data_IF_224460045500
#
_entry.id   IF_224460045500
#
_cell.length_a   1.000
_cell.length_b   1.000
_cell.length_c   1.000
_cell.angle_alpha   90.00
_cell.angle_beta   90.00
_cell.angle_gamma   90.00
#
_symmetry.space_group_name_H-M   'P 1'
#
loop_
_entity.id
_entity.type
_entity.pdbx_description
1 polymer ?
#
# COMPACT_ATOMS: atom_id res chain seq x y z
N UNK A 1 -5.12 -27.83 13.12
CA UNK A 1 -4.25 -26.70 13.84
C UNK A 1 -2.60 -27.42 13.55
N UNK A 2 -1.84 -26.33 12.67
CA UNK A 2 -0.40 -26.85 12.32
C UNK A 2 -0.27 -26.52 13.78
N UNK A 3 1.35 -27.02 14.47
CA UNK A 3 2.00 -27.81 14.96
C UNK A 3 3.14 -26.86 14.57
N UNK A 4 3.57 -25.56 15.29
CA UNK A 4 4.83 -25.04 14.94
C UNK A 4 6.20 -25.47 15.03
N UNK A 5 6.41 -26.43 15.93
CA UNK A 5 7.34 -27.66 16.04
C UNK A 5 7.80 -28.23 14.90
N UNK A 6 6.92 -28.18 14.10
CA UNK A 6 7.53 -29.01 12.95
C UNK A 6 7.64 -28.32 11.21
N UNK A 7 7.83 -27.09 11.86
CA UNK A 7 7.85 -26.13 10.54
C UNK A 7 9.56 -25.10 10.63
N UNK A 8 10.15 -25.29 9.90
CA UNK A 8 11.64 -24.99 9.46
C UNK A 8 11.82 -23.87 8.87
N UNK A 9 10.90 -24.25 7.52
CA UNK A 9 11.51 -22.97 6.53
C UNK A 9 9.75 -22.51 5.63
N UNK A 10 9.58 -21.41 6.03
CA UNK A 10 8.24 -20.83 5.56
C UNK A 10 8.72 -19.75 4.54
N UNK A 11 7.92 -19.99 3.43
CA UNK A 11 7.65 -19.28 2.06
C UNK A 11 6.21 -18.32 2.08
N UNK A 12 6.82 -16.26 2.17
CA UNK A 12 5.41 -16.08 1.85
C UNK A 12 5.69 -15.05 0.40
N UNK A 13 4.23 -15.65 0.03
CA UNK A 13 4.46 -14.73 -1.57
C UNK A 13 3.65 -13.67 -1.20
N UNK A 14 3.90 -12.40 -1.09
CA UNK A 14 3.94 -11.01 -0.95
C UNK A 14 2.57 -10.71 -1.64
N UNK A 15 1.77 -9.84 -1.59
CA UNK A 15 0.93 -9.31 -2.27
C UNK A 15 1.94 -8.14 -3.62
N UNK A 16 1.03 -7.89 -4.55
CA UNK A 16 1.96 -6.96 -5.59
C UNK A 16 1.64 -5.24 -5.19
N UNK A 17 0.30 -5.04 -5.23
CA UNK A 17 0.03 -3.33 -4.81
C UNK A 17 0.55 -3.16 -3.62
N UNK A 18 1.02 -2.07 -3.77
CA UNK A 18 2.05 -1.39 -2.60
C UNK A 18 0.79 -1.27 -1.57
N UNK A 19 -0.74 -0.64 -1.44
CA UNK A 19 -1.18 -0.91 -0.08
C UNK A 19 -1.53 -2.24 0.43
N UNK A 20 -1.68 -3.01 -0.30
CA UNK A 20 -1.68 -4.29 -0.30
C UNK A 20 -0.62 -5.01 0.85
N UNK A 21 0.53 -4.78 0.29
CA UNK A 21 1.83 -5.24 1.11
C UNK A 21 1.81 -4.48 2.00
N UNK A 22 1.21 -2.80 2.37
CA UNK A 22 1.18 -2.71 3.86
C UNK A 22 0.05 -2.93 4.72
N UNK A 23 -1.27 -3.11 4.13
CA UNK A 23 -2.46 -3.92 5.18
C UNK A 23 -1.84 -5.17 5.53
N UNK A 24 -1.37 -6.00 4.51
CA UNK A 24 -0.61 -7.21 5.05
C UNK A 24 0.56 -7.51 5.96
N UNK A 25 0.87 -6.54 6.57
CA UNK A 25 1.98 -6.67 7.70
C UNK A 25 1.10 -7.29 8.99
N UNK A 26 0.33 -6.96 9.34
CA UNK A 26 -0.17 -7.74 10.34
C UNK A 26 -0.04 -9.27 10.36
N UNK A 27 -0.10 -9.70 8.73
CA UNK A 27 -0.21 -11.12 8.96
C UNK A 27 0.87 -11.45 8.70
N UNK A 28 1.96 -10.84 8.34
CA UNK A 28 3.75 -10.92 8.18
C UNK A 28 3.98 -11.07 9.83
N UNK A 29 3.71 -10.16 10.34
CA UNK A 29 3.99 -10.29 12.08
C UNK A 29 3.48 -11.53 12.38
N UNK A 30 2.20 -11.44 12.24
CA UNK A 30 1.53 -12.81 12.84
C UNK A 30 2.39 -14.21 12.69
N UNK A 31 3.00 -13.99 11.39
CA UNK A 31 3.21 -15.41 10.68
C UNK A 31 5.00 -15.37 11.75
N UNK A 32 5.94 -14.53 11.64
CA UNK A 32 6.36 -14.71 12.36
C UNK A 32 6.67 -14.78 13.81
N UNK A 33 5.83 -14.10 14.42
CA UNK A 33 5.27 -14.95 16.04
C UNK A 33 5.16 -15.70 16.16
N UNK A 34 4.25 -16.52 15.80
CA UNK A 34 3.84 -18.08 15.67
C UNK A 34 4.66 -19.13 15.01
N UNK A 35 6.07 -18.65 14.24
CA UNK A 35 6.75 -19.45 13.61
C UNK A 35 8.13 -18.72 14.32
N UNK A 36 8.62 -18.25 15.45
CA UNK A 36 9.70 -17.50 16.18
C UNK A 36 11.19 -18.41 15.46
N UNK A 37 10.83 -19.64 15.59
CA UNK A 37 12.10 -20.80 15.40
C UNK A 37 12.43 -21.01 13.80
N UNK A 38 11.42 -20.32 13.36
CA UNK A 38 11.15 -20.77 11.63
C UNK A 38 11.95 -19.82 10.87
N UNK A 39 12.56 -20.41 9.96
CA UNK A 39 13.22 -19.31 8.62
C UNK A 39 11.91 -18.79 7.96
N UNK A 40 12.13 -17.64 7.87
CA UNK A 40 11.07 -17.24 6.71
C UNK A 40 11.37 -16.19 5.94
N UNK A 41 11.59 -16.53 4.13
CA UNK A 41 11.34 -15.70 3.46
C UNK A 41 10.25 -15.47 2.42
N UNK A 42 10.41 -14.25 2.32
CA UNK A 42 9.40 -13.64 1.66
C UNK A 42 9.84 -13.26 0.34
N UNK A 43 8.73 -13.83 -0.60
CA UNK A 43 9.11 -13.79 -2.27
C UNK A 43 7.83 -12.57 -2.78
N UNK A 44 8.85 -11.56 -3.67
CA UNK A 44 7.80 -9.97 -3.99
C UNK A 44 8.22 -9.33 -4.86
N UNK A 45 8.00 -8.30 -5.46
CA UNK A 45 8.18 -7.89 -6.80
C UNK A 45 9.45 -6.58 -5.79
N UNK A 46 10.25 -6.45 -7.04
CA UNK A 46 11.69 -5.65 -6.72
C UNK A 46 11.03 -4.25 -6.18
N UNK A 47 10.30 -3.61 -7.09
CA UNK A 47 9.62 -2.15 -6.58
C UNK A 47 9.21 -2.54 -5.42
N UNK A 48 8.08 -3.12 -4.42
CA UNK A 48 7.70 -3.14 -3.06
C UNK A 48 9.06 -3.61 -2.34
N UNK A 49 10.31 -4.21 -2.63
CA UNK A 49 11.36 -4.28 -1.53
C UNK A 49 11.41 -3.18 -0.50
N UNK A 50 11.65 -2.08 -0.85
CA UNK A 50 11.72 -1.50 -0.13
C UNK A 50 11.17 -0.77 0.54
N UNK A 51 9.86 -1.02 0.72
CA UNK A 51 8.89 -0.99 1.78
C UNK A 51 8.52 -1.38 3.06
N UNK A 52 9.27 -2.65 2.77
CA UNK A 52 9.28 -3.92 3.82
C UNK A 52 10.71 -3.91 4.36
N UNK A 53 11.56 -2.96 3.34
CA UNK A 53 12.91 -3.05 4.27
C UNK A 53 13.15 -2.56 5.87
N UNK A 54 13.96 -3.37 6.43
CA UNK A 54 13.97 -3.42 8.04
C UNK A 54 13.14 -4.29 8.69
N UNK A 55 11.96 -4.61 8.19
CA UNK A 55 11.49 -5.04 9.22
C UNK A 55 11.55 -6.72 9.50
N UNK A 56 11.60 -6.83 10.98
CA UNK A 56 12.43 -8.12 10.93
C UNK A 56 11.36 -9.58 11.53
N UNK A 57 10.30 -9.29 10.37
CA UNK A 57 9.78 -10.24 10.13
C UNK A 57 10.35 -11.80 9.15
N UNK A 58 11.00 -11.30 8.12
CA UNK A 58 11.96 -11.80 7.55
C UNK A 58 13.56 -12.00 7.84
N UNK A 59 13.52 -13.55 7.09
CA UNK A 59 15.18 -13.87 7.27
C UNK A 59 15.96 -13.47 6.02
N UNK A 60 14.98 -13.68 4.95
CA UNK A 60 15.08 -13.42 3.24
C UNK A 60 14.19 -13.19 2.56
N UNK A 61 14.73 -12.21 1.51
CA UNK A 61 13.68 -11.57 0.79
C UNK A 61 14.27 -12.16 -0.19
N UNK A 62 13.20 -13.23 -1.28
CA UNK A 62 13.38 -13.43 -2.76
C UNK A 62 12.55 -12.48 -3.75
N UNK A 63 13.19 -11.93 -4.31
CA UNK A 63 13.26 -11.08 -5.32
C UNK A 63 12.33 -11.79 -6.71
N UNK A 64 11.46 -11.45 -7.27
CA UNK A 64 10.76 -12.25 -8.19
C UNK A 64 10.99 -11.64 -9.89
N UNK A 65 11.44 -10.19 -9.41
CA UNK A 65 11.27 -9.61 -11.32
C UNK A 65 12.80 -10.41 -11.76
N UNK A 66 12.10 -10.25 -12.85
CA UNK A 66 13.93 -10.74 -14.12
C UNK A 66 14.01 -9.65 -14.40
N UNK A 67 15.54 -9.25 -14.33
CA UNK A 67 15.91 -8.73 -15.25
C UNK A 67 15.23 -8.79 -16.95
N UNK A 68 14.75 -8.32 -17.53
CA UNK A 68 13.95 -8.18 -18.80
C UNK A 68 14.86 -9.34 -20.43
N UNK A 69 16.17 -9.46 -19.80
CA UNK A 69 16.73 -10.20 -20.82
C UNK A 69 16.26 -11.85 -20.67
N UNK A 70 15.15 -12.30 -20.02
CA UNK A 70 14.93 -13.57 -20.34
C UNK A 70 13.58 -13.60 -20.38
N UNK A 71 13.03 -15.55 -21.06
CA UNK A 71 11.89 -15.32 -21.21
C UNK A 71 10.94 -15.49 -20.14
N UNK A 72 9.75 -15.30 -20.14
CA UNK A 72 8.71 -15.55 -19.06
C UNK A 72 8.67 -16.74 -18.09
N UNK A 73 9.08 -17.58 -19.33
CA UNK A 73 9.12 -19.29 -18.66
C UNK A 73 10.69 -18.81 -17.96
N UNK A 74 11.27 -18.80 -18.75
CA UNK A 74 12.95 -19.15 -17.85
C UNK A 74 13.02 -18.67 -16.47
N UNK A 75 12.49 -17.88 -15.93
CA UNK A 75 12.31 -16.69 -14.91
C UNK A 75 11.48 -17.89 -14.48
N UNK A 76 10.24 -18.49 -14.57
CA UNK A 76 9.29 -19.00 -14.12
C UNK A 76 10.11 -20.06 -13.60
N UNK A 77 10.42 -20.85 -14.06
CA UNK A 77 11.70 -22.11 -13.78
C UNK A 77 13.03 -21.79 -12.87
N UNK A 78 13.52 -20.65 -12.91
CA UNK A 78 14.51 -20.12 -11.97
C UNK A 78 14.00 -19.84 -10.58
N UNK A 79 12.73 -19.67 -10.41
CA UNK A 79 11.94 -19.44 -9.45
C UNK A 79 11.60 -20.46 -8.89
N UNK A 80 11.18 -21.40 -9.58
CA UNK A 80 10.64 -22.81 -8.82
C UNK A 80 11.93 -23.78 -8.42
N UNK A 81 12.87 -23.22 -9.11
CA UNK A 81 14.13 -23.57 -8.70
C UNK A 81 15.01 -23.22 -7.42
N UNK A 82 14.84 -21.89 -7.10
CA UNK A 82 15.16 -21.17 -5.99
C UNK A 82 14.08 -21.82 -4.66
N UNK A 83 12.97 -21.53 -5.10
CA UNK A 83 12.07 -22.41 -3.76
C UNK A 83 12.41 -23.81 -3.24
N UNK A 84 12.43 -24.72 -4.35
CA UNK A 84 12.64 -25.93 -4.40
C UNK A 84 14.12 -26.47 -3.40
N UNK A 85 15.20 -25.53 -3.89
CA UNK A 85 16.51 -25.33 -3.08
C UNK A 85 15.86 -25.11 -1.42
N UNK A 86 15.13 -24.35 -1.02
CA UNK A 86 14.84 -23.89 0.23
C UNK A 86 13.99 -24.83 1.18
N UNK A 87 13.51 -25.80 0.49
CA UNK A 87 13.19 -26.45 1.02
C UNK A 87 11.14 -26.48 2.17
N UNK A 88 10.49 -25.63 1.58
CA UNK A 88 9.83 -25.01 2.27
C UNK A 88 8.48 -25.76 2.53
N UNK A 89 8.42 -26.06 4.16
CA UNK A 89 7.38 -26.87 4.79
C UNK A 89 6.41 -26.45 4.97
N UNK A 90 5.69 -24.56 4.66
CA UNK A 90 4.80 -23.88 4.48
C UNK A 90 4.57 -22.93 3.57
N UNK A 91 3.99 -22.58 3.16
CA UNK A 91 3.60 -21.59 2.23
C UNK A 91 2.53 -21.01 2.25
N UNK A 92 2.03 -19.23 2.47
CA UNK A 92 1.35 -18.39 2.64
C UNK A 92 1.80 -17.74 1.22
N UNK A 93 -0.21 -17.82 0.40
CA UNK A 93 -0.23 -17.26 -0.70
C UNK A 93 -0.81 -16.22 -0.99
N UNK A 94 -0.95 -14.83 -0.63
CA UNK A 94 -1.60 -14.06 -0.45
C UNK A 94 -1.76 -13.73 -2.36
N UNK A 95 -1.41 -13.59 -2.78
CA UNK A 95 -2.05 -13.28 -4.40
C UNK A 95 -3.26 -14.07 -4.57
N UNK A 96 -3.87 -14.07 -5.19
CA UNK A 96 -5.16 -14.90 -5.83
C UNK A 96 -4.58 -15.70 -7.00
N UNK A 97 -3.87 -15.57 -8.01
CA UNK A 97 -3.54 -15.75 -9.37
C UNK A 97 -2.79 -17.45 -9.09
N UNK A 98 -4.01 -18.11 -9.73
CA UNK A 98 -3.37 -19.53 -10.46
C UNK A 98 -2.11 -19.70 -10.51
N UNK A 99 -1.03 -18.53 -11.46
CA UNK A 99 0.45 -18.77 -11.50
C UNK A 99 1.50 -18.76 -10.14
N UNK A 100 0.67 -18.16 -9.06
CA UNK A 100 1.41 -18.07 -7.62
C UNK A 100 1.61 -19.76 -7.08
N UNK A 101 0.41 -19.97 -7.11
CA UNK A 101 0.52 -20.88 -6.45
C UNK A 101 0.54 -22.44 -7.22
N UNK A 102 0.83 -22.71 -8.41
CA UNK A 102 1.70 -23.23 -9.61
C UNK A 102 3.09 -23.57 -8.80
N UNK A 103 3.50 -22.25 -9.26
CA UNK A 103 4.98 -22.13 -8.64
C UNK A 103 5.70 -22.61 -7.45
N UNK A 104 4.70 -22.59 -6.15
CA UNK A 104 4.79 -22.83 -5.20
C UNK A 104 4.78 -24.80 -4.75
N UNK A 105 3.65 -25.07 -5.88
CA UNK A 105 3.21 -26.59 -5.87
C UNK A 105 4.67 -27.32 -6.89
N UNK A 106 5.20 -26.77 -7.74
CA UNK A 106 6.52 -27.40 -8.79
C UNK A 106 7.73 -26.67 -7.67
N UNK A 107 7.50 -25.76 -6.96
CA UNK A 107 8.71 -25.63 -6.05
C UNK A 107 9.14 -26.29 -4.95
N UNK A 108 7.34 -27.66 -5.06
CA UNK A 108 8.06 -28.82 -3.76
C UNK A 108 7.16 -27.87 -2.52
N UNK A 109 7.18 -26.49 -1.89
CA UNK A 109 6.28 -26.35 -0.68
C UNK A 109 4.90 -27.52 -0.36
N UNK A 110 5.52 -27.73 0.76
CA UNK A 110 4.61 -29.25 1.36
C UNK A 110 3.31 -28.57 1.86
N UNK A 111 2.71 -27.79 2.35
CA UNK A 111 2.08 -26.79 2.75
C UNK A 111 1.72 -26.06 1.80
N UNK A 112 0.47 -25.25 1.55
CA UNK A 112 0.14 -24.17 0.52
C UNK A 112 -1.08 -24.00 0.87
N UNK A 113 -1.25 -22.88 1.63
CA UNK A 113 -2.20 -21.99 2.24
C UNK A 113 -2.74 -20.89 1.36
N UNK A 114 -4.34 -20.61 1.32
CA UNK A 114 -4.19 -19.22 0.32
C UNK A 114 -6.06 -19.78 -0.22
N UNK A 115 -6.81 -18.54 -0.68
CA UNK A 115 -7.63 -18.45 -0.79
C UNK A 115 -7.98 -19.40 -2.02
N UNK A 116 -9.45 -20.48 -2.22
CA UNK A 116 -9.85 -20.87 -3.35
C UNK A 116 -10.13 -20.25 -4.39
N UNK A 117 -9.61 -19.47 -4.94
CA UNK A 117 -10.13 -18.58 -6.25
C UNK A 117 -8.97 -18.67 -7.74
N UNK A 118 -9.52 -18.51 -8.65
CA UNK A 118 -9.18 -18.84 -9.85
C UNK A 118 -8.52 -20.23 -10.24
N UNK A 119 -9.13 -20.72 -10.43
CA UNK A 119 -8.84 -22.17 -10.55
C UNK A 119 -8.07 -23.01 -9.91
N UNK A 120 -7.58 -22.59 -8.92
CA UNK A 120 -6.08 -22.75 -8.15
C UNK A 120 -6.20 -23.73 -7.19
N UNK A 121 -7.83 -24.02 -6.60
CA UNK A 121 -8.06 -24.96 -5.94
C UNK A 121 -6.99 -26.34 -5.42
N UNK A 122 -7.05 -27.17 -6.83
CA UNK A 122 -6.44 -28.79 -6.39
C UNK A 122 -4.79 -27.92 -6.30
N UNK A 123 -4.54 -26.43 -6.32
CA UNK A 123 -3.15 -27.13 -6.23
C UNK A 123 -2.60 -26.18 -4.73
N UNK A 124 -3.63 -25.99 -3.86
CA UNK A 124 -3.69 -25.79 -2.48
C UNK A 124 -3.70 -27.09 -1.10
N UNK A 125 -2.92 -26.80 -0.67
CA UNK A 125 -3.16 -28.42 1.06
C UNK A 125 -4.09 -27.69 1.27
N UNK A 126 -4.22 -26.42 1.47
CA UNK A 126 -5.14 -25.49 3.05
C UNK A 126 -5.25 -24.41 2.19
N UNK A 127 -6.51 -24.69 1.19
CA UNK A 127 -7.33 -24.02 0.73
C UNK A 127 -8.61 -23.34 1.78
N UNK A 128 -8.73 -21.82 1.58
CA UNK A 128 -9.62 -21.33 2.67
C UNK A 128 -10.52 -20.66 1.43
N UNK A 129 -11.90 -20.87 1.95
CA UNK A 129 -12.89 -20.47 1.01
C UNK A 129 -13.08 -18.57 1.59
N UNK A 130 -13.95 -18.20 0.69
CA UNK A 130 -13.75 -16.79 0.36
C UNK A 130 -15.42 -16.59 1.43
N UNK A 131 -15.95 -15.47 2.07
CA UNK A 131 -16.71 -15.09 3.13
C UNK A 131 -17.64 -14.53 2.01
N UNK A 132 -18.80 -15.15 1.85
CA UNK A 132 -20.11 -15.08 1.11
C UNK A 132 -21.44 -14.41 2.10
N UNK A 133 -22.42 -13.66 1.54
CA UNK A 133 -23.71 -13.05 1.95
C UNK A 133 -24.16 -12.86 1.12
N UNK A 134 -25.54 -13.43 1.30
CA UNK A 134 -26.59 -13.63 0.46
C UNK A 134 -26.27 -14.01 -1.19
N UNK A 135 -25.50 -14.96 -1.13
CA UNK A 135 -24.75 -15.73 -2.29
C UNK A 135 -23.82 -14.51 -3.20
N UNK A 136 -23.65 -13.82 -2.20
CA UNK A 136 -22.31 -12.36 -3.32
C UNK A 136 -21.24 -12.58 -2.02
N UNK A 137 -19.93 -12.07 -3.17
CA UNK A 137 -19.11 -12.44 -2.06
C UNK A 137 -18.84 -10.78 -1.40
N UNK A 138 -18.43 -11.38 -0.04
CA UNK A 138 -18.47 -10.43 1.44
C UNK A 138 -17.26 -9.75 1.18
N UNK A 139 -17.34 -8.54 0.64
CA UNK A 139 -16.33 -7.67 0.68
C UNK A 139 -15.55 -7.19 2.18
N UNK A 140 -14.50 -7.37 2.56
CA UNK A 140 -13.77 -7.79 3.56
C UNK A 140 -12.36 -6.45 3.66
N UNK A 141 -12.35 -5.78 4.75
CA UNK A 141 -11.49 -5.17 4.76
C UNK A 141 -10.00 -6.33 4.82
N UNK A 142 -9.16 -5.39 3.55
CA UNK A 142 -7.68 -6.35 3.07
C UNK A 142 -6.60 -6.80 3.53
N UNK A 143 -6.67 -6.08 5.27
CA UNK A 143 -5.85 -6.55 6.33
C UNK A 143 -6.03 -7.77 6.97
N UNK A 144 -7.96 -7.57 7.33
CA UNK A 144 -8.24 -8.70 7.70
C UNK A 144 -8.62 -9.94 6.70
N UNK A 145 -8.22 -9.65 5.35
CA UNK A 145 -8.38 -11.10 4.67
C UNK A 145 -6.94 -11.54 4.69
N UNK A 146 -6.24 -10.24 4.45
CA UNK A 146 -4.75 -11.33 4.84
C UNK A 146 -4.83 -11.92 5.87
N UNK A 147 -4.60 -11.43 6.96
CA UNK A 147 -4.55 -11.94 8.23
C UNK A 147 -5.76 -13.77 8.62
N UNK A 148 -6.75 -13.39 7.77
CA UNK A 148 -7.54 -14.85 8.06
C UNK A 148 -6.31 -15.92 7.60
N UNK A 149 -5.69 -15.59 6.86
CA UNK A 149 -5.22 -16.99 6.33
C UNK A 149 -3.97 -17.33 7.03
N UNK A 150 -3.55 -16.55 8.17
CA UNK A 150 -2.90 -17.21 9.50
C UNK A 150 -4.04 -17.42 10.22
N UNK A 151 -5.10 -17.25 10.86
CA UNK A 151 -5.78 -17.65 11.80
C UNK A 151 -6.50 -19.07 11.02
N UNK A 152 -7.24 -19.03 10.03
CA UNK A 152 -7.49 -20.16 9.88
C UNK A 152 -6.50 -21.89 9.74
N UNK A 153 -5.10 -21.45 9.97
CA UNK A 153 -3.92 -21.86 10.18
C UNK A 153 -4.06 -22.22 11.70
N UNK A 154 -4.68 -21.46 12.66
CA UNK A 154 -4.55 -21.63 13.77
C UNK A 154 -3.14 -20.65 14.39
N UNK A 155 -2.82 -19.60 14.24
CA UNK A 155 -1.92 -18.49 14.38
C UNK A 155 -3.02 -17.62 15.16
N UNK A 156 -2.38 -17.60 16.50
CA UNK A 156 -2.60 -16.45 17.19
C UNK A 156 -2.39 -15.11 16.70
N UNK A 157 -3.57 -13.95 17.17
CA UNK A 157 -3.13 -12.68 16.36
C UNK A 157 -3.19 -11.66 17.76
N UNK A 158 -1.85 -10.93 18.04
CA UNK A 158 -1.70 -10.14 18.63
C UNK A 158 -1.95 -8.62 18.64
N UNK A 159 -1.89 -8.64 17.23
CA UNK A 159 -1.86 -6.67 17.15
C UNK A 159 -2.65 -7.27 15.25
N UNK A 160 -3.50 -5.90 14.86
CA UNK A 160 -3.83 -6.00 13.93
C UNK A 160 -3.33 -4.32 13.17
N UNK A 161 -2.66 -3.52 14.13
CA UNK A 161 -1.57 -2.44 13.64
C UNK A 161 -1.03 -2.27 12.56
N UNK A 162 -1.24 -1.86 11.54
CA UNK A 162 -0.28 -1.73 10.35
C UNK A 162 0.80 -1.36 10.85
N UNK A 163 2.08 -2.12 10.10
CA UNK A 163 3.23 -1.42 10.59
C UNK A 163 4.58 -1.40 9.43
N UNK A 164 5.27 -0.37 9.35
CA UNK A 164 6.47 -0.21 8.41
C UNK A 164 7.66 0.32 9.38
N UNK A 165 8.79 -0.13 8.69
CA UNK A 165 10.41 -0.06 9.53
C UNK A 165 11.36 1.42 8.38
N UNK A 166 11.74 1.99 9.15
CA UNK A 166 12.46 3.28 8.31
C UNK A 166 14.14 2.87 8.79
N UNK A 167 15.02 2.77 7.47
CA UNK A 167 16.25 2.80 7.69
C UNK A 167 17.22 4.18 7.19
N UNK A 168 18.55 4.06 8.43
CA UNK A 168 19.08 5.29 8.26
C UNK A 168 19.52 6.24 7.29
N UNK A 169 19.68 5.36 6.01
CA UNK A 169 19.80 6.02 4.68
C UNK A 169 18.67 6.57 4.12
N UNK A 170 17.82 6.00 4.25
CA UNK A 170 16.58 6.69 3.97
C UNK A 170 16.29 8.25 4.28
N UNK A 171 16.08 7.30 5.90
CA UNK A 171 16.00 8.89 6.99
C UNK A 171 17.28 10.58 6.24
N UNK A 172 18.50 9.82 6.17
CA UNK A 172 19.64 10.64 5.55
C UNK A 172 19.24 11.35 4.39
N UNK A 173 18.65 10.89 3.24
CA UNK A 173 18.34 11.30 2.17
C UNK A 173 17.60 12.15 2.18
N UNK A 174 15.98 12.16 3.28
CA UNK A 174 15.06 13.13 3.38
C UNK A 174 15.82 14.18 4.28
N UNK A 175 16.49 14.05 4.89
CA UNK A 175 17.48 15.42 5.84
C UNK A 175 17.81 16.05 4.06
N UNK A 176 18.47 15.38 3.72
CA UNK A 176 19.02 16.50 2.46
C UNK A 176 18.14 16.80 1.78
N UNK A 177 16.91 15.80 1.10
CA UNK A 177 15.37 17.06 0.64
C UNK A 177 15.16 18.23 1.43
N UNK A 178 14.34 18.03 2.63
CA UNK A 178 14.36 18.78 3.39
C UNK A 178 15.07 19.93 3.40
N UNK A 179 16.60 19.98 3.44
CA UNK A 179 17.66 20.75 3.18
C UNK A 179 17.64 21.97 1.96
N UNK A 180 17.54 21.00 0.98
CA UNK A 180 17.91 21.61 -0.12
C UNK A 180 16.31 22.35 -0.84
N UNK A 181 15.27 21.79 -0.67
CA UNK A 181 13.78 22.39 -0.94
C UNK A 181 13.67 23.31 0.10
N UNK A 182 14.60 23.53 1.20
CA UNK A 182 14.07 24.61 2.40
C UNK A 182 12.88 24.46 3.09
N UNK A 183 12.49 22.81 3.31
CA UNK A 183 11.43 22.53 4.37
C UNK A 183 11.22 22.70 5.82
N UNK A 184 12.13 23.26 6.73
CA UNK A 184 12.33 23.19 7.75
C UNK A 184 11.17 24.16 8.30
N UNK A 185 11.25 24.10 9.64
CA UNK A 185 10.59 25.09 10.07
C UNK A 185 8.72 25.89 10.12
N UNK A 186 8.49 24.53 8.98
CA UNK A 186 6.80 24.79 8.89
C UNK A 186 6.20 23.49 8.47
N UNK A 187 4.92 22.90 8.80
CA UNK A 187 4.39 21.70 8.68
C UNK A 187 4.46 21.34 7.36
N UNK A 188 4.81 20.58 6.67
CA UNK A 188 4.46 19.90 5.52
C UNK A 188 3.48 19.10 5.19
N UNK A 189 2.93 19.57 4.10
CA UNK A 189 1.81 18.81 3.56
C UNK A 189 1.30 18.08 1.75
N UNK A 190 1.56 16.84 2.20
CA UNK A 190 1.87 16.05 1.10
C UNK A 190 0.81 15.88 -0.22
N UNK A 191 0.77 16.04 -0.85
CA UNK A 191 -0.14 15.71 -2.19
C UNK A 191 0.24 14.64 -2.98
N UNK A 192 -0.44 13.65 -3.06
CA UNK A 192 -0.28 12.49 -3.60
C UNK A 192 -1.27 12.31 -4.91
N UNK A 193 -1.13 13.10 -6.24
CA UNK A 193 -2.48 12.78 -6.37
C UNK A 193 -2.32 11.37 -7.82
N UNK A 194 -1.83 10.58 -8.06
CA UNK A 194 -1.56 9.50 -8.93
C UNK A 194 -2.28 8.15 -8.12
N UNK A 195 -2.36 6.75 -8.73
CA UNK A 195 -2.88 6.03 -8.69
C UNK A 195 -2.55 4.74 -9.82
N UNK A 196 -1.53 3.87 -9.57
CA UNK A 196 -1.10 2.66 -10.03
C UNK A 196 -2.14 1.86 -10.99
N UNK A 197 -3.39 1.91 -10.05
CA UNK A 197 -4.40 1.20 -10.38
C UNK A 197 -4.98 1.44 -11.88
N UNK A 198 -5.22 2.80 -12.39
CA UNK A 198 -5.66 3.15 -13.02
C UNK A 198 -6.51 4.80 -12.89
N UNK A 199 -6.51 5.65 -13.93
CA UNK A 199 -6.95 6.86 -14.12
C UNK A 199 -8.06 7.21 -13.62
N UNK A 200 -9.51 6.10 -13.02
CA UNK A 200 -10.57 6.31 -13.03
C UNK A 200 -10.39 6.57 -10.76
N UNK A 201 -9.16 6.67 -10.55
CA UNK A 201 -8.90 7.17 -9.14
C UNK A 201 -8.19 8.71 -9.26
N UNK A 202 -7.80 9.07 -10.64
CA UNK A 202 -7.18 10.39 -10.55
C UNK A 202 -8.03 11.32 -10.19
N UNK A 203 -8.09 12.01 -9.69
CA UNK A 203 -8.08 14.03 -9.23
C UNK A 203 -7.87 14.01 -10.31
N UNK A 204 -8.37 15.92 -10.52
CA UNK A 204 -7.73 17.24 -11.70
C UNK A 204 -6.80 17.37 -11.17
N UNK A 205 -5.87 18.09 -11.77
CA UNK A 205 -4.90 18.54 -11.38
C UNK A 205 -5.51 20.26 -10.78
N UNK A 206 -6.32 20.48 -11.32
CA UNK A 206 -6.91 21.98 -10.68
C UNK A 206 -7.27 22.27 -9.58
N UNK A 207 -7.87 20.60 -9.07
CA UNK A 207 -8.66 20.29 -8.06
C UNK A 207 -7.58 20.34 -7.03
N UNK A 208 -6.51 19.76 -7.37
CA UNK A 208 -5.16 19.46 -5.70
C UNK A 208 -4.59 21.19 -6.11
N UNK A 209 -4.68 21.26 -7.12
CA UNK A 209 -3.88 23.08 -7.09
C UNK A 209 -4.40 24.06 -6.38
N UNK A 210 -6.09 24.15 -6.71
CA UNK A 210 -7.04 24.93 -5.87
C UNK A 210 -7.14 24.34 -4.84
N UNK A 211 -7.23 23.37 -4.16
CA UNK A 211 -6.99 22.76 -2.82
C UNK A 211 -5.36 23.38 -2.02
N UNK A 212 -4.53 23.58 -2.89
CA UNK A 212 -3.15 23.98 -2.05
C UNK A 212 -3.25 25.36 -1.97
N UNK A 213 -4.11 26.11 -2.57
CA UNK A 213 -4.31 27.60 -2.72
C UNK A 213 -4.96 27.97 -1.82
N UNK A 214 -5.91 27.42 -1.57
CA UNK A 214 -6.90 27.48 -0.40
C UNK A 214 -6.72 26.97 1.08
N UNK A 215 -5.01 26.09 1.32
CA UNK A 215 -4.88 26.20 2.48
C UNK A 215 -3.37 26.88 2.98
N UNK A 216 -2.83 27.44 1.75
CA UNK A 216 -1.60 28.25 1.75
C UNK A 216 -2.26 29.77 2.40
N UNK A 217 -3.53 30.03 1.95
CA UNK A 217 -4.11 31.39 2.42
C UNK A 217 -4.39 31.54 4.15
N UNK A 218 -4.35 30.10 4.54
CA UNK A 218 -4.89 29.80 5.82
C UNK A 218 -4.06 29.36 7.04
N UNK A 219 -3.25 28.88 6.41
CA UNK A 219 -1.42 28.06 7.34
C UNK A 219 -0.93 28.29 6.45
N UNK A 220 0.41 28.79 7.46
CA UNK A 220 1.94 28.92 6.82
C UNK A 220 2.29 27.60 6.60
N UNK A 221 2.63 26.81 5.36
CA UNK A 221 2.73 25.64 5.58
C UNK A 221 3.89 25.27 3.94
N UNK A 222 4.61 24.40 4.16
CA UNK A 222 5.46 24.11 2.89
C UNK A 222 4.39 23.05 2.53
N UNK A 223 3.89 23.10 0.83
CA UNK A 223 3.31 22.00 0.14
C UNK A 223 3.90 21.27 -1.01
N UNK A 224 4.29 20.37 -0.80
CA UNK A 224 4.79 19.13 -1.82
C UNK A 224 4.07 18.26 -2.64
N UNK A 225 4.32 18.08 -4.14
CA UNK A 225 4.40 16.68 -4.84
C UNK A 225 4.94 16.31 -4.72
N UNK A 226 4.44 14.94 -4.38
CA UNK A 226 5.10 13.47 -5.07
C UNK A 226 3.97 12.53 -5.58
N UNK A 227 5.51 11.81 -6.50
CA UNK A 227 4.51 11.18 -7.14
C UNK A 227 5.20 9.74 -8.24
N UNK A 228 4.51 9.00 -8.53
CA UNK A 228 5.60 7.60 -9.21
C UNK A 228 5.97 8.22 -10.69
N UNK A 229 7.21 7.98 -11.44
CA UNK A 229 8.21 8.12 -12.37
C UNK A 229 6.93 8.57 -13.67
N UNK A 230 5.89 7.37 -13.53
CA UNK A 230 4.53 7.63 -14.52
C UNK A 230 3.81 8.72 -14.74
N UNK A 231 3.82 9.33 -13.56
CA UNK A 231 2.99 10.58 -13.13
C UNK A 231 3.52 11.61 -13.41
N UNK A 232 4.96 12.27 -13.64
CA UNK A 232 5.02 13.21 -13.69
C UNK A 232 4.61 14.26 -14.26
N UNK A 233 4.41 13.69 -15.31
CA UNK A 233 3.30 15.19 -16.19
C UNK A 233 2.08 15.43 -15.16
N UNK A 234 1.37 14.94 -14.75
CA UNK A 234 0.23 15.31 -13.81
C UNK A 234 0.95 16.32 -12.39
N UNK A 235 2.00 15.62 -12.27
CA UNK A 235 2.50 16.49 -11.05
C UNK A 235 2.87 18.17 -11.23
N UNK A 236 3.60 17.94 -13.02
CA UNK A 236 3.48 19.82 -13.70
C UNK A 236 2.36 20.25 -13.82
N UNK A 237 1.49 19.57 -13.98
CA UNK A 237 0.27 20.10 -14.52
C UNK A 237 -0.59 20.75 -13.18
N UNK A 238 -0.03 20.04 -12.08
CA UNK A 238 -0.72 20.70 -10.57
C UNK A 238 0.21 21.94 -10.23
N UNK A 239 1.83 21.70 -10.19
CA UNK A 239 2.45 23.11 -10.28
C UNK A 239 2.12 23.88 -10.72
N UNK A 240 1.45 24.39 -12.89
CA UNK A 240 1.31 25.27 -13.39
C UNK A 240 -0.28 25.78 -12.76
N UNK A 241 -0.87 25.17 -12.61
CA UNK A 241 -2.49 25.33 -12.19
C UNK A 241 -2.13 26.36 -10.67
N UNK A 242 -1.45 25.85 -9.91
CA UNK A 242 -0.91 26.50 -8.52
C UNK A 242 -0.43 28.06 -8.64
N UNK A 243 -1.65 28.53 -7.75
CA UNK A 243 -0.99 30.05 -8.06
C UNK A 243 0.12 30.50 -6.77
N UNK A 244 -0.55 29.62 -6.01
CA UNK A 244 0.84 29.29 -4.89
C UNK A 244 2.27 29.04 -5.06
N UNK A 245 3.26 29.08 -4.20
CA UNK A 245 4.51 28.09 -4.97
C UNK A 245 4.77 26.56 -3.89
N UNK A 246 4.19 25.65 -4.94
CA UNK A 246 4.55 24.26 -4.87
C UNK A 246 6.37 23.22 -4.52
N UNK A 247 6.26 22.39 -4.00
CA UNK A 247 7.80 21.73 -4.01
C UNK A 247 7.26 20.69 -4.91
N UNK A 248 7.61 20.54 -6.23
CA UNK A 248 7.56 19.54 -7.19
C UNK A 248 8.32 18.66 -7.07
N UNK A 249 8.57 17.35 -6.46
CA UNK A 249 9.63 16.76 -6.10
C UNK A 249 9.58 15.58 -7.41
N UNK A 250 8.66 15.83 -8.57
CA UNK A 250 8.77 14.64 -9.93
C UNK A 250 9.92 14.67 -10.41
N UNK A 251 11.06 15.69 -10.38
CA UNK A 251 12.52 15.58 -10.45
C UNK A 251 13.45 14.33 -9.67
N UNK A 252 12.59 14.68 -8.49
CA UNK A 252 13.63 13.59 -7.43
C UNK A 252 13.44 12.20 -7.33
N UNK A 253 14.31 11.62 -7.64
CA UNK A 253 14.07 9.85 -7.20
C UNK A 253 13.40 9.83 -5.79
N UNK A 254 11.74 9.72 -5.34
CA UNK A 254 11.38 9.78 -4.46
C UNK A 254 10.77 8.02 -4.44
N UNK A 255 12.01 7.00 -3.99
CA UNK A 255 11.43 5.98 -3.74
C UNK A 255 10.50 5.14 -2.80
N UNK A 256 9.94 4.13 -2.60
CA UNK A 256 8.92 4.04 -1.40
C UNK A 256 9.53 4.12 0.12
N UNK A 257 11.25 3.53 -0.03
CA UNK A 257 11.86 4.10 1.63
C UNK A 257 11.56 5.31 1.95
N UNK A 258 11.57 6.44 0.46
CA UNK A 258 11.90 7.69 1.09
C UNK A 258 10.65 8.26 0.91
N UNK A 259 9.56 7.65 0.51
CA UNK A 259 8.20 7.89 0.41
C UNK A 259 7.75 7.94 1.92
N UNK A 260 8.18 6.67 2.51
CA UNK A 260 7.85 6.24 3.88
C UNK A 260 8.16 7.12 4.81
N UNK A 261 9.70 8.05 4.77
CA UNK A 261 9.64 9.00 5.60
C UNK A 261 9.24 10.54 5.40
N UNK A 262 9.17 10.67 3.80
CA UNK A 262 8.40 12.18 3.98
C UNK A 262 6.50 11.81 4.75
N UNK A 263 6.07 10.84 4.18
CA UNK A 263 5.19 10.45 4.67
C UNK A 263 5.02 10.65 6.66
N UNK A 264 6.11 10.16 7.06
CA UNK A 264 6.12 9.90 8.52
C UNK A 264 6.37 11.32 9.54
N UNK A 265 6.99 12.42 8.12
CA UNK A 265 7.16 13.65 8.72
C UNK A 265 6.23 14.64 8.42
N UNK A 266 5.26 14.27 7.22
CA UNK A 266 4.33 14.98 7.42
C UNK A 266 3.35 15.37 7.89
N UNK A 267 2.78 16.89 7.98
CA UNK A 267 1.88 17.27 9.35
C UNK A 267 0.28 16.40 8.43
N UNK A 268 0.12 16.55 7.13
CA UNK A 268 -1.17 15.87 6.46
C UNK A 268 -0.40 15.50 4.91
N UNK A 269 -1.13 14.42 4.69
CA UNK A 269 -0.87 13.85 3.60
C UNK A 269 -2.44 13.93 2.85
N UNK A 270 -2.30 14.08 1.58
CA UNK A 270 -4.00 14.60 0.70
C UNK A 270 -3.84 13.75 -0.81
N UNK A 271 -4.38 12.63 -0.45
CA UNK A 271 -4.31 11.58 -1.76
C UNK A 271 -5.13 11.01 -1.85
N UNK A 272 -5.30 10.50 -3.44
CA UNK A 272 -6.45 9.67 -3.72
C UNK A 272 -6.20 7.66 -3.12
N UNK A 273 -7.04 7.45 -3.36
CA UNK A 273 -7.31 5.67 -2.40
C UNK A 273 -6.00 5.62 -3.24
N UNK A 274 -4.98 5.19 -3.11
CA UNK A 274 -3.96 4.67 -3.27
C UNK A 274 -2.68 4.18 -2.31
N UNK A 275 -1.73 3.55 -2.40
CA UNK A 275 -0.67 2.88 -1.46
C UNK A 275 -0.57 3.70 -0.30
N UNK A 276 0.33 5.44 -0.77
CA UNK A 276 0.47 5.87 0.09
C UNK A 276 -0.28 6.65 1.20
N UNK A 277 -1.91 6.40 0.78
CA UNK A 277 -3.02 6.20 2.05
C UNK A 277 -2.53 5.07 3.40
N UNK A 278 -2.33 4.17 2.92
CA UNK A 278 -1.81 2.63 4.16
C UNK A 278 -0.49 3.19 4.49
N UNK A 279 0.39 3.50 3.78
CA UNK A 279 1.70 4.33 4.53
C UNK A 279 1.44 5.30 5.62
N UNK A 280 0.64 6.14 5.62
CA UNK A 280 -0.01 7.23 6.19
C UNK A 280 -0.45 6.41 7.84
N UNK A 281 -1.42 5.82 7.57
CA UNK A 281 -2.20 5.01 8.26
C UNK A 281 -1.01 3.74 9.11
N UNK A 282 0.05 3.08 8.92
CA UNK A 282 0.76 2.98 9.65
C UNK A 282 1.76 3.55 10.23
N UNK A 283 2.10 4.99 9.59
CA UNK A 283 2.82 5.72 10.81
C UNK A 283 2.19 6.50 11.50
N UNK A 284 0.74 6.15 11.64
CA UNK A 284 -0.52 7.38 12.18
C UNK A 284 -0.25 9.03 12.00
N UNK A 285 -0.32 8.77 10.36
CA UNK A 285 -0.34 10.16 10.22
C UNK A 285 -1.45 10.55 9.28
N UNK A 286 -2.05 11.80 9.73
CA UNK A 286 -3.26 12.31 9.15
C UNK A 286 -3.37 12.66 7.66
N UNK A 287 -4.41 12.21 6.82
CA UNK A 287 -4.69 11.68 5.70
C UNK A 287 -6.03 12.30 5.00
N UNK A 288 -6.19 12.44 4.34
CA UNK A 288 -7.25 12.50 3.41
C UNK A 288 -7.54 12.47 2.44
N UNK A 289 -8.45 11.40 1.78
CA UNK A 289 -8.68 10.65 0.98
C UNK A 289 -9.82 11.02 0.32
N UNK A 290 -9.63 11.04 -1.29
CA UNK A 290 -10.13 11.09 -2.38
C UNK A 290 -10.90 10.19 -2.59
N UNK A 291 -11.87 9.85 -2.59
CA UNK A 291 -12.15 8.10 -3.08
C UNK A 291 -13.56 8.67 -4.40
N UNK A 292 -13.57 7.66 -5.34
CA UNK A 292 -14.49 7.73 -6.50
C UNK A 292 -14.89 6.08 -6.59
N UNK A 293 -14.03 4.97 -7.51
CA UNK A 293 -14.77 4.40 -7.97
C UNK A 293 -14.69 2.94 -7.08
N UNK A 294 -13.37 3.32 -5.61
CA UNK A 294 -13.21 2.16 -5.05
C UNK A 294 -14.12 1.94 -3.61
N UNK A 295 -14.58 0.40 -3.91
CA UNK A 295 -15.56 0.54 -1.98
C UNK A 295 -14.67 0.44 -1.04
N UNK A 296 -14.82 1.20 -0.26
CA UNK A 296 -14.38 1.25 0.99
C UNK A 296 -14.29 0.66 1.98
N UNK A 297 -15.23 -0.38 2.09
CA UNK A 297 -14.99 -1.67 2.40
C UNK A 297 -13.95 -2.76 2.56
N UNK A 298 -13.05 -2.39 0.96
CA UNK A 298 -11.86 -3.13 1.20
C UNK A 298 -10.68 -2.10 1.85
N UNK A 299 -10.66 -1.05 1.97
CA UNK A 299 -9.52 -0.32 2.11
C UNK A 299 -9.65 0.44 3.58
N UNK A 300 -10.89 1.10 3.89
CA UNK A 300 -11.38 1.59 5.21
C UNK A 300 -10.43 0.73 6.58
N UNK A 301 -10.31 1.20 7.53
CA UNK A 301 -9.98 0.99 8.54
C UNK A 301 -10.13 2.08 10.01
N UNK A 302 -10.93 1.40 11.32
CA UNK A 302 -10.46 2.20 12.31
C UNK A 302 -9.63 2.99 12.60
N UNK A 303 -8.09 2.25 12.24
CA UNK A 303 -6.99 2.55 12.85
C UNK A 303 -6.27 4.51 11.94
N UNK A 304 -7.15 4.34 10.84
CA UNK A 304 -6.92 5.54 9.73
C UNK A 304 -7.29 7.22 10.45
N UNK A 305 -6.49 7.74 10.97
CA UNK A 305 -7.02 9.29 11.53
C UNK A 305 -6.94 10.09 9.84
N UNK A 306 -8.25 10.28 9.90
CA UNK A 306 -8.58 11.07 8.47
C UNK A 306 -9.81 10.79 7.96
N UNK A 307 -10.19 11.33 6.94
CA UNK A 307 -11.56 12.16 6.14
C UNK A 307 -11.68 10.87 4.80
N UNK A 308 -12.82 10.39 4.23
CA UNK A 308 -12.59 9.47 3.17
C UNK A 308 -13.70 10.81 2.52
N UNK A 309 -13.00 11.73 1.63
CA UNK A 309 -13.93 12.46 0.68
C UNK A 309 -14.87 11.87 -0.64
N UNK A 310 -16.36 12.07 -0.77
CA UNK A 310 -16.42 11.26 -1.97
C UNK A 310 -17.65 12.11 -2.15
N UNK A 311 -17.92 12.33 -3.76
CA UNK A 311 -18.89 12.73 -4.42
C UNK A 311 -20.28 12.05 -4.04
N UNK A 312 -21.46 13.09 -4.14
CA UNK A 312 -22.89 11.86 -4.31
C UNK A 312 -22.87 11.75 -5.54
N UNK A 313 -23.06 10.67 -6.17
CA UNK A 313 -23.12 10.25 -7.47
C UNK A 313 -23.95 8.86 -7.17
N UNK A 314 -24.19 8.69 -8.35
CA UNK A 314 -24.79 7.19 -8.88
C UNK A 314 -23.77 5.80 -8.94
N UNK A 315 -23.24 6.38 -9.40
CA UNK A 315 -22.11 5.30 -10.09
C UNK A 315 -20.63 5.04 -9.21
N UNK A 316 -20.92 5.46 -7.95
CA UNK A 316 -20.03 5.10 -6.64
C UNK A 316 -19.23 3.30 -6.44
N UNK A 317 -18.22 3.30 -6.07
CA UNK A 317 -17.91 1.72 -6.00
C UNK A 317 -17.84 0.43 -7.15
N UNK A 318 -17.60 1.39 -8.34
CA UNK A 318 -17.69 0.78 -9.43
C UNK A 318 -16.64 -0.48 -9.72
N UNK A 319 -15.59 0.07 -9.45
CA UNK A 319 -13.90 -0.57 -9.38
C UNK A 319 -13.60 -0.67 -10.51
N UNK A 320 -14.09 0.21 -11.19
CA UNK A 320 -13.61 0.17 -12.64
C UNK A 320 -11.82 0.89 -13.08
N UNK A 321 -11.18 0.00 -13.95
CA UNK A 321 -9.75 0.88 -14.15
C UNK A 321 -10.05 2.39 -14.99
N UNK A 322 -10.75 2.39 -15.44
CA UNK A 322 -11.26 3.59 -16.74
C UNK A 322 -12.49 3.75 -16.49
N UNK A 323 -12.99 5.01 -16.00
CA UNK A 323 -14.25 5.77 -16.28
C UNK A 323 -15.04 5.36 -17.45
N UNK A 324 -15.67 4.46 -18.18
CA UNK A 324 -16.98 4.77 -18.89
C UNK A 324 -17.53 5.94 -19.57
N UNK A 325 -17.61 6.70 -18.43
CA UNK A 325 -19.12 7.61 -18.55
C UNK A 325 -17.64 9.02 -18.16
N UNK A 326 -18.18 9.79 -17.32
CA UNK A 326 -17.72 11.32 -17.12
C UNK A 326 -16.75 11.89 -16.12
N UNK A 327 -16.45 10.62 -15.50
CA UNK A 327 -15.47 10.43 -14.08
C UNK A 327 -15.85 11.06 -12.84
N UNK A 328 -17.36 11.95 -12.87
CA UNK A 328 -18.17 12.81 -12.36
C UNK A 328 -18.13 12.49 -10.44
N UNK A 329 -17.76 11.08 -10.22
CA UNK A 329 -17.29 10.84 -9.26
C UNK A 329 -15.75 11.12 -8.65
N UNK A 330 -15.19 11.71 -9.28
CA UNK A 330 -14.08 12.20 -9.02
C UNK A 330 -13.96 13.84 -9.70
N UNK A 331 -14.38 14.36 -10.22
CA UNK A 331 -14.40 15.33 -11.14
C UNK A 331 -15.63 16.59 -9.99
N UNK A 332 -16.52 15.63 -9.78
CA UNK A 332 -17.66 16.71 -8.71
C UNK A 332 -16.98 17.00 -6.87
N UNK A 333 -15.87 16.13 -6.81
CA UNK A 333 -15.46 16.51 -5.40
C UNK A 333 -14.87 17.73 -5.57
N UNK A 334 -15.02 18.99 -4.59
CA UNK A 334 -14.84 20.27 -4.76
C UNK A 334 -13.33 20.18 -3.75
N UNK A 335 -12.66 21.63 -4.38
CA UNK A 335 -11.56 21.43 -4.05
C UNK A 335 -11.40 22.46 -2.45
N UNK A 336 -12.60 23.15 -2.30
CA UNK A 336 -12.83 23.78 -0.60
C UNK A 336 -13.29 23.32 0.59
N UNK A 337 -13.97 21.68 -0.08
CA UNK A 337 -13.90 20.98 0.98
C UNK A 337 -12.92 20.44 1.32
N UNK A 338 -12.19 20.04 0.03
CA UNK A 338 -10.91 19.16 0.82
C UNK A 338 -10.08 20.26 1.56
N UNK A 339 -9.82 21.34 1.39
CA UNK A 339 -9.31 22.15 1.90
C UNK A 339 -9.52 22.49 3.41
N UNK A 340 -10.81 22.36 3.82
CA UNK A 340 -11.28 22.62 5.07
C UNK A 340 -11.44 21.76 5.89
N UNK A 341 -11.71 20.08 5.37
CA UNK A 341 -11.39 19.11 5.71
C UNK A 341 -9.76 18.57 6.28
N UNK A 342 -8.82 19.34 5.16
CA UNK A 342 -7.37 19.41 5.76
C UNK A 342 -6.63 19.98 6.61
N UNK A 343 -7.36 21.22 6.81
CA UNK A 343 -7.23 22.43 7.87
C UNK A 343 -7.77 21.46 9.28
N UNK A 344 -8.86 21.34 9.32
CA UNK A 344 -9.54 20.33 10.82
C UNK A 344 -8.43 19.31 11.27
N UNK A 345 -8.27 18.93 10.54
CA UNK A 345 -7.66 17.60 10.56
C UNK A 345 -6.06 17.73 11.45
N UNK A 346 -5.60 19.01 10.60
CA UNK A 346 -4.46 19.09 10.88
C UNK A 346 -4.37 20.00 12.23
N UNK A 347 -5.58 20.64 12.23
CA UNK A 347 -5.92 21.36 13.77
C UNK A 347 -5.86 20.51 14.50
N UNK A 348 -6.95 19.09 14.40
CA UNK A 348 -7.28 18.62 15.67
C UNK A 348 -5.71 17.37 15.75
N UNK A 349 -4.98 17.07 14.91
CA UNK A 349 -3.87 16.74 15.76
C UNK A 349 -2.47 17.60 16.00
N UNK A 350 -2.66 19.21 15.97
CA UNK A 350 -1.60 20.23 16.27
C UNK A 350 -1.59 19.77 17.69
N UNK A 351 -2.69 19.57 18.19
CA UNK A 351 -2.20 19.65 20.41
C UNK A 351 -1.07 18.18 20.52
N UNK A 352 -1.15 17.53 19.47
CA UNK A 352 -0.37 16.21 19.94
C UNK A 352 1.54 16.50 19.13
N UNK A 353 1.36 17.71 18.94
CA UNK A 353 2.92 18.29 17.73
C UNK A 353 3.91 19.44 18.16
N UNK A 354 3.29 19.47 20.03
CA UNK A 354 4.50 20.32 20.61
C UNK A 354 4.80 19.67 21.62
#
# INVERSE_FOLDING_TARGET
>A
MIKPANINNIIIRSPNWVGDVVMATPAFRCIRENFAGAKITIALKSYVQKLIEGAPWFDEILVLDSNNQYSESTQIFSLVKQIRFRKCDLGFLFPNSFSSALVFWLGGVKRRVGYKRDARSWLLTDGIDRLYENGRFRPTYMGDYYLRLCTEMGCEVHSKELELFINEESQRRVDEIFKDCNLNGRPLILLNPGAAYGSSKCWTAEGFARTADLINQQLACNIAIVCAPHEIQLARDIERAAKSRLINMANQVVSLDVLKVLIKRCALLITVDSGPRHIAVAFKKPVVILMGPNDPRYTDTPAEIGTVIRADVDCLACQLKVCPKDHRCMTQIKPEQVALVGLEVIQKGGEKWK
#
